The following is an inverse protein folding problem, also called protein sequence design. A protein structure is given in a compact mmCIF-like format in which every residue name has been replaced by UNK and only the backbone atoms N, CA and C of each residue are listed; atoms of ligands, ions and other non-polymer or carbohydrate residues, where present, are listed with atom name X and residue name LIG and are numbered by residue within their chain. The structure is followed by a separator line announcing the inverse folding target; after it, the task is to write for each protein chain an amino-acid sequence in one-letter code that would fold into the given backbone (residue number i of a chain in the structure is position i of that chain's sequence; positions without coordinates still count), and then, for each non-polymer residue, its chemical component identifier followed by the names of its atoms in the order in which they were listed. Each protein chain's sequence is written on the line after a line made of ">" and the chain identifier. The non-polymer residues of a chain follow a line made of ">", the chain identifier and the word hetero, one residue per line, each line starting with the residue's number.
data_IF_128804524473
#
_entry.id   IF_128804524473
#
_cell.length_a   1.000
_cell.length_b   1.000
_cell.length_c   1.000
_cell.angle_alpha   90.00
_cell.angle_beta   90.00
_cell.angle_gamma   90.00
#
_symmetry.space_group_name_H-M   'P 1'
#
loop_
_entity.id
_entity.type
_entity.pdbx_description
1 polymer ?
#
# COMPACT_ATOMS: atom_id res chain seq x y z
N UNK A 1 23.28 26.77 0.61
CA UNK A 1 22.70 25.60 0.73
C UNK A 1 22.34 24.28 -0.38
N UNK A 2 23.24 23.43 -0.21
CA UNK A 2 22.44 22.67 -1.32
C UNK A 2 21.40 21.64 -0.62
N UNK A 3 20.14 21.85 -1.33
CA UNK A 3 18.89 21.14 -1.37
C UNK A 3 19.23 19.55 -0.98
N UNK A 4 18.90 18.42 -0.29
CA UNK A 4 18.99 17.19 0.16
C UNK A 4 18.33 17.04 -1.67
N UNK A 5 18.87 15.40 -1.59
CA UNK A 5 18.44 14.47 -3.26
C UNK A 5 17.54 14.14 -3.05
N UNK A 6 16.19 14.31 -3.82
CA UNK A 6 14.78 13.34 -3.34
C UNK A 6 15.33 12.07 -2.86
N UNK A 7 15.98 11.14 -3.85
CA UNK A 7 16.37 9.83 -3.42
C UNK A 7 16.68 9.75 -2.14
N UNK A 8 17.90 10.61 -1.59
CA UNK A 8 17.80 10.66 -0.10
C UNK A 8 17.00 10.34 1.56
N UNK A 9 16.06 11.88 0.31
CA UNK A 9 15.17 12.08 1.62
C UNK A 9 13.97 10.93 1.60
N UNK A 10 14.09 9.77 0.67
CA UNK A 10 13.28 8.97 0.50
C UNK A 10 13.28 7.60 0.97
N UNK A 11 14.92 7.47 0.75
CA UNK A 11 15.45 6.40 1.33
C UNK A 11 15.22 6.91 2.94
N UNK A 12 15.35 7.99 3.61
CA UNK A 12 15.73 8.06 4.99
C UNK A 12 14.13 8.04 5.22
N UNK A 13 13.29 8.17 4.62
CA UNK A 13 12.02 8.57 5.56
C UNK A 13 11.64 6.99 5.29
N UNK A 14 11.90 6.20 4.60
CA UNK A 14 11.44 4.53 4.61
C UNK A 14 11.79 3.83 5.74
N UNK A 15 13.48 4.03 6.19
CA UNK A 15 14.04 3.86 7.17
C UNK A 15 13.72 4.28 8.24
N UNK A 16 12.99 5.66 8.54
CA UNK A 16 12.93 6.26 9.48
C UNK A 16 11.17 5.84 9.47
N UNK A 17 10.50 5.29 9.07
CA UNK A 17 9.20 4.49 8.44
C UNK A 17 9.36 3.54 9.36
N UNK A 18 9.71 2.99 9.20
CA UNK A 18 10.19 1.00 9.64
C UNK A 18 10.71 1.33 10.40
N UNK A 19 11.60 1.72 10.98
CA UNK A 19 12.16 1.65 12.38
C UNK A 19 11.99 2.40 13.50
N UNK A 20 11.39 3.35 13.18
CA UNK A 20 10.59 4.35 14.25
C UNK A 20 8.97 4.45 14.09
N UNK A 21 8.53 5.17 13.25
CA UNK A 21 7.53 5.10 13.44
C UNK A 21 6.18 4.09 13.78
N UNK A 22 6.66 3.01 12.54
CA UNK A 22 5.70 1.98 12.84
C UNK A 22 5.86 1.60 14.04
N UNK A 23 7.07 1.27 14.62
CA UNK A 23 7.01 0.35 16.16
C UNK A 23 7.00 1.01 17.14
N UNK A 24 7.87 2.57 17.21
CA UNK A 24 7.49 3.03 18.35
C UNK A 24 6.10 4.01 18.43
N UNK A 25 5.87 4.75 17.08
CA UNK A 25 4.88 5.89 17.66
C UNK A 25 3.35 4.92 16.77
N UNK A 26 3.67 3.91 16.36
CA UNK A 26 2.36 3.19 15.62
C UNK A 26 2.10 1.82 16.81
N UNK A 27 2.90 1.88 17.49
CA UNK A 27 3.36 0.25 18.49
C UNK A 27 2.80 -1.06 17.47
N UNK A 28 3.49 -1.72 16.24
CA UNK A 28 3.14 -2.26 14.95
C UNK A 28 3.83 -3.45 15.83
N UNK A 29 3.34 -4.59 15.99
CA UNK A 29 3.67 -6.33 16.15
C UNK A 29 4.83 -6.41 15.25
N UNK A 30 5.56 -7.02 15.43
CA UNK A 30 6.92 -7.72 15.19
C UNK A 30 6.26 -7.98 13.38
N UNK A 31 5.16 -9.14 13.50
CA UNK A 31 4.91 -9.85 12.38
C UNK A 31 4.20 -8.32 11.59
N UNK A 32 3.46 -7.42 12.06
CA UNK A 32 3.16 -6.26 11.48
C UNK A 32 3.90 -5.90 10.63
N UNK A 33 5.12 -4.95 11.11
CA UNK A 33 6.25 -4.69 10.83
C UNK A 33 6.85 -5.35 9.80
N UNK A 34 7.17 -6.52 9.69
CA UNK A 34 7.54 -7.75 8.84
C UNK A 34 6.78 -7.50 7.27
N UNK A 35 5.10 -7.19 7.78
CA UNK A 35 4.96 -7.47 6.30
C UNK A 35 4.86 -6.01 5.53
N UNK A 36 4.59 -4.73 6.92
CA UNK A 36 5.24 -3.89 5.96
C UNK A 36 6.40 -3.31 5.07
N UNK A 37 7.40 -3.81 5.97
CA UNK A 37 8.51 -4.05 5.33
C UNK A 37 8.81 -4.75 3.84
N UNK A 38 7.99 -6.05 4.12
CA UNK A 38 7.92 -6.49 2.58
C UNK A 38 6.92 -5.83 1.58
N UNK A 39 6.06 -5.19 1.68
CA UNK A 39 5.06 -4.71 1.12
C UNK A 39 5.63 -3.27 -0.15
N UNK A 40 6.74 -2.84 0.95
CA UNK A 40 7.70 -1.33 0.58
C UNK A 40 8.33 -2.27 -0.19
N UNK A 41 9.18 -3.07 -0.10
CA UNK A 41 10.37 -3.94 -0.69
C UNK A 41 9.73 -4.25 -2.52
N UNK A 42 8.29 -5.06 -2.13
CA UNK A 42 7.58 -5.23 -3.45
C UNK A 42 7.65 -4.09 -4.46
N UNK A 43 7.04 -3.03 -3.79
CA UNK A 43 6.92 -1.63 -4.53
C UNK A 43 8.11 -1.19 -5.01
N UNK A 44 9.41 -1.23 -4.27
CA UNK A 44 10.44 -0.98 -4.86
C UNK A 44 10.76 -1.92 -5.90
N UNK A 45 11.07 -3.45 -6.08
CA UNK A 45 10.65 -4.75 -7.02
C UNK A 45 10.41 -3.67 -8.08
N UNK A 46 9.40 -3.71 -8.11
CA UNK A 46 8.42 -3.19 -9.06
C UNK A 46 9.17 -2.13 -9.86
N UNK A 47 9.69 -1.11 -8.82
CA UNK A 47 9.78 0.20 -9.72
C UNK A 47 11.11 -0.30 -10.77
N UNK A 48 12.30 -1.33 -9.82
CA UNK A 48 13.37 -1.74 -10.78
C UNK A 48 13.18 -2.86 -11.98
N UNK A 49 12.10 -3.50 -11.52
CA UNK A 49 12.09 -4.31 -13.11
C UNK A 49 10.92 -3.80 -13.92
N UNK A 50 10.15 -3.29 -13.63
CA UNK A 50 9.46 -2.67 -14.54
C UNK A 50 9.47 -0.67 -14.99
N UNK A 51 10.17 0.01 -14.35
CA UNK A 51 10.39 1.51 -14.31
C UNK A 51 12.03 1.99 -14.74
N UNK A 52 13.36 0.57 -14.41
CA UNK A 52 14.49 0.74 -14.29
C UNK A 52 14.41 2.40 -13.48
N UNK A 53 13.98 2.16 -11.94
CA UNK A 53 14.08 2.81 -10.96
C UNK A 53 15.38 2.31 -9.94
N UNK A 54 16.84 3.07 -9.86
CA UNK A 54 17.68 2.58 -8.76
C UNK A 54 17.37 3.42 -7.29
N UNK A 55 17.98 2.76 -6.49
CA UNK A 55 18.41 3.94 -5.25
C UNK A 55 18.69 5.02 -5.48
N UNK A 56 19.52 5.49 -6.72
CA UNK A 56 20.00 6.96 -6.72
C UNK A 56 18.66 7.55 -7.69
N UNK A 57 17.86 7.01 -8.29
CA UNK A 57 16.93 7.89 -8.94
C UNK A 57 15.44 7.92 -8.83
N UNK A 58 15.31 7.35 -7.52
CA UNK A 58 14.37 7.19 -6.96
C UNK A 58 13.58 8.76 -6.25
N UNK A 59 12.70 9.10 -6.96
CA UNK A 59 11.89 10.26 -6.78
C UNK A 59 10.40 10.29 -6.41
N UNK A 60 9.89 11.23 -5.93
CA UNK A 60 8.48 11.59 -5.50
C UNK A 60 7.35 10.84 -7.06
N UNK A 61 8.08 11.62 -8.25
CA UNK A 61 7.77 10.96 -9.39
C UNK A 61 7.20 9.23 -9.61
N UNK A 62 7.82 8.94 -8.56
CA UNK A 62 7.93 7.41 -8.73
C UNK A 62 6.52 6.90 -7.98
N UNK A 63 5.77 7.51 -7.34
CA UNK A 63 4.63 7.41 -6.47
C UNK A 63 3.47 7.89 -7.33
N UNK A 64 3.62 8.06 -8.29
CA UNK A 64 2.61 8.59 -9.55
C UNK A 64 1.31 7.58 -9.18
N UNK A 65 0.49 8.11 -9.02
CA UNK A 65 -1.25 7.66 -9.09
C UNK A 65 -1.15 6.52 -10.31
N UNK A 66 -0.65 6.92 -11.58
CA UNK A 66 -0.98 6.12 -12.51
C UNK A 66 0.11 5.22 -12.59
N UNK A 67 1.25 5.16 -12.08
CA UNK A 67 2.52 4.14 -11.45
C UNK A 67 1.99 3.22 -10.58
N UNK A 68 1.27 3.62 -9.41
CA UNK A 68 0.34 3.02 -8.40
C UNK A 68 -0.42 1.91 -8.69
N UNK A 69 -1.32 2.29 -10.07
CA UNK A 69 -2.33 1.50 -10.34
C UNK A 69 -1.96 0.69 -11.70
N UNK A 70 -0.91 0.81 -12.33
CA UNK A 70 -0.35 -0.10 -13.00
C UNK A 70 0.72 -1.58 -11.76
N UNK A 71 0.91 -0.78 -10.86
CA UNK A 71 2.03 -1.96 -9.86
C UNK A 71 0.70 -2.82 -9.23
N UNK A 72 -0.85 -2.37 -8.95
CA UNK A 72 -1.72 -2.75 -8.22
C UNK A 72 -1.88 -4.40 -9.66
N UNK A 73 -2.27 -3.80 -10.84
CA UNK A 73 -1.90 -4.69 -11.90
C UNK A 73 -0.87 -5.88 -11.73
N UNK A 74 0.37 -5.43 -11.43
CA UNK A 74 1.74 -6.36 -11.82
C UNK A 74 1.18 -7.08 -10.71
N UNK A 75 0.96 -6.86 -9.43
CA UNK A 75 0.75 -7.71 -8.64
C UNK A 75 -0.22 -8.84 -8.81
N UNK A 76 -1.14 -7.92 -9.52
CA UNK A 76 -2.32 -9.19 -9.88
C UNK A 76 -2.17 -10.63 -10.99
N UNK A 77 -1.28 -9.59 -11.91
CA UNK A 77 -0.82 -10.73 -12.82
C UNK A 77 0.75 -11.44 -13.31
N UNK A 78 1.47 -10.68 -12.60
CA UNK A 78 2.80 -11.13 -12.49
C UNK A 78 2.96 -11.84 -11.11
N UNK A 79 2.64 -11.48 -10.14
CA UNK A 79 2.69 -11.95 -8.56
C UNK A 79 1.47 -12.89 -8.21
N UNK A 80 0.58 -13.04 -8.90
CA UNK A 80 -0.32 -14.01 -8.34
C UNK A 80 -1.45 -13.68 -7.61
N UNK A 81 -0.55 -12.41 -7.32
CA UNK A 81 -1.93 -11.74 -5.84
C UNK A 81 -3.24 -11.96 -5.64
N UNK A 82 -4.05 -12.39 -4.68
CA UNK A 82 -5.66 -12.51 -4.62
C UNK A 82 -5.80 -10.67 -4.39
N UNK A 83 -7.23 -10.47 -4.47
CA UNK A 83 -7.52 -8.70 -4.72
C UNK A 83 -7.32 -8.76 -2.85
N UNK A 84 -7.57 -9.36 -1.93
CA UNK A 84 -7.56 -8.96 -0.40
C UNK A 84 -5.44 -8.80 -0.55
N UNK A 85 -4.68 -9.77 -1.21
CA UNK A 85 -3.39 -9.58 -1.06
C UNK A 85 -2.93 -7.91 -1.74
N UNK A 86 -3.37 -7.81 -2.66
CA UNK A 86 -3.59 -6.77 -3.39
C UNK A 86 -3.75 -5.58 -2.21
N UNK A 87 -4.72 -5.17 -1.68
CA UNK A 87 -5.58 -4.56 -1.47
C UNK A 87 -4.74 -4.15 0.03
N UNK A 88 -4.09 -5.43 1.07
CA UNK A 88 -3.51 -5.04 1.88
C UNK A 88 -2.16 -4.45 1.78
N UNK A 89 -1.50 -4.80 -0.34
CA UNK A 89 0.32 -3.94 -0.17
C UNK A 89 -0.12 -2.57 -0.20
N UNK A 90 -1.65 -2.45 -1.37
CA UNK A 90 -2.03 -1.15 -1.28
C UNK A 90 -2.33 -0.22 -0.17
N UNK A 91 -2.67 -0.67 0.89
CA UNK A 91 -2.76 0.11 2.16
C UNK A 91 -1.42 -0.04 3.15
N UNK A 92 -0.12 -0.31 2.59
CA UNK A 92 1.07 -0.34 3.17
C UNK A 92 1.43 0.91 2.28
N UNK A 93 1.32 0.59 1.26
CA UNK A 93 2.24 1.56 0.67
C UNK A 93 1.04 3.81 0.83
N UNK A 94 -0.05 3.48 0.76
CA UNK A 94 -0.86 4.65 1.34
C UNK A 94 -0.10 4.65 2.35
N UNK A 95 0.10 4.31 3.73
CA UNK A 95 0.26 4.37 4.90
C UNK A 95 2.08 5.02 4.94
N UNK A 96 2.42 4.90 4.05
CA UNK A 96 4.14 5.14 3.99
C UNK A 96 3.90 6.70 3.19
N UNK A 97 3.36 6.74 2.51
CA UNK A 97 3.12 8.39 1.47
C UNK A 97 2.52 9.04 2.76
N UNK A 98 1.29 8.94 3.29
CA UNK A 98 0.88 9.69 4.04
C UNK A 98 2.14 9.91 5.35
N UNK A 99 2.71 9.25 6.06
CA UNK A 99 4.46 9.28 6.52
C UNK A 99 5.21 10.47 5.86
N UNK A 100 5.18 10.38 4.33
CA UNK A 100 6.28 10.87 3.78
C UNK A 100 5.61 12.53 3.30
N UNK A 101 4.46 12.28 3.80
CA UNK A 101 3.45 14.03 2.89
C UNK A 101 3.94 14.91 4.27
N UNK A 102 3.55 14.21 5.84
CA UNK A 102 3.88 14.70 7.03
C UNK A 102 5.09 15.26 7.46
N UNK A 103 6.21 14.46 7.00
CA UNK A 103 7.47 14.92 6.74
C UNK A 103 8.11 15.48 6.35
N UNK A 104 7.79 15.57 4.74
CA UNK A 104 8.01 16.62 3.32
C UNK A 104 6.66 17.07 3.22
N UNK A 105 6.23 18.51 3.36
CA UNK A 105 5.23 18.60 2.42
C UNK A 105 4.78 18.49 0.75
N UNK A 106 6.33 19.00 0.52
CA UNK A 106 6.38 18.89 -0.71
C UNK A 106 6.08 17.42 -1.90
N UNK A 107 5.72 16.20 -0.94
CA UNK A 107 5.14 14.89 -1.06
C UNK A 107 3.49 15.08 -1.01
N UNK A 108 3.06 16.25 -0.56
CA UNK A 108 1.61 15.92 -0.18
C UNK A 108 0.60 15.44 -1.30
N UNK A 109 0.93 16.01 -2.67
CA UNK A 109 0.39 15.51 -4.00
C UNK A 109 0.31 14.19 -4.08
N UNK A 110 1.36 13.41 -3.80
CA UNK A 110 1.51 11.70 -3.70
C UNK A 110 0.67 11.02 -2.82
N UNK A 111 0.72 11.69 -1.66
CA UNK A 111 -0.31 11.09 -0.71
C UNK A 111 -2.10 11.49 -1.33
N UNK A 112 -2.60 12.90 -1.80
CA UNK A 112 -3.69 12.99 -2.18
C UNK A 112 -4.17 12.11 -3.27
N UNK A 113 -2.78 11.90 -3.93
CA UNK A 113 -3.22 11.14 -5.46
C UNK A 113 -3.62 9.48 -4.91
N UNK A 114 -2.67 8.89 -4.05
CA UNK A 114 -3.12 7.73 -3.86
C UNK A 114 -4.29 7.47 -3.25
N UNK A 115 -4.91 8.69 -1.97
CA UNK A 115 -5.57 8.38 -1.25
C UNK A 115 -6.32 8.16 -1.95
N UNK A 116 -7.02 8.93 -3.33
CA UNK A 116 -8.13 8.20 -4.02
C UNK A 116 -7.82 7.08 -5.29
N UNK A 117 -7.21 6.02 -4.68
CA UNK A 117 -7.06 4.68 -5.32
C UNK A 117 -7.83 3.67 -4.54
N UNK A 118 -8.88 3.48 -5.50
CA UNK A 118 -9.84 2.40 -4.79
C UNK A 118 -9.60 1.31 -4.52
N UNK A 119 -9.38 0.38 -3.48
CA UNK A 119 -9.39 -0.80 -2.98
C UNK A 119 -10.12 -1.72 -4.33
N UNK A 120 -9.82 -2.91 -4.41
CA UNK A 120 -10.23 -3.67 -5.51
C UNK A 120 -10.85 -4.63 -4.36
N UNK A 121 -12.65 -4.75 -5.63
CA UNK A 121 -13.16 -5.33 -4.87
C UNK A 121 -13.41 -6.80 -4.66
N UNK A 122 -13.09 -7.18 -3.53
CA UNK A 122 -13.28 -8.47 -3.39
C UNK A 122 -14.67 -9.40 -3.67
N UNK A 123 -14.28 -10.93 -4.37
CA UNK A 123 -15.79 -12.00 -3.93
C UNK A 123 -16.62 -11.73 -2.76
N UNK A 124 -17.69 -11.48 -3.46
CA UNK A 124 -18.69 -11.21 -2.09
C UNK A 124 -19.35 -12.60 -1.81
N UNK A 125 -19.37 -13.57 -3.13
CA UNK A 125 -20.52 -14.76 -3.25
C UNK A 125 -21.20 -15.39 -2.02
N UNK A 126 -19.33 -16.19 -1.60
CA UNK A 126 -19.96 -16.33 -0.27
C UNK A 126 -20.72 -15.77 1.26
N UNK A 127 -20.76 -14.71 1.63
CA UNK A 127 -20.71 -13.94 2.53
C UNK A 127 -22.17 -13.28 2.25
N UNK A 128 -22.30 -13.10 0.71
CA UNK A 128 -24.19 -12.71 0.86
C UNK A 128 -25.34 -13.80 0.54
N UNK A 129 -24.22 -14.86 -0.05
CA UNK A 129 -25.25 -16.55 -0.34
C UNK A 129 -25.63 -17.13 1.14
N UNK A 130 -24.53 -17.02 2.30
CA UNK A 130 -24.74 -17.45 3.76
C UNK A 130 -25.49 -16.14 4.39
N UNK A 131 -25.73 -15.10 4.16
CA UNK A 131 -26.41 -14.19 4.90
C UNK A 131 -27.88 -14.06 4.36
N UNK A 132 -28.18 -14.67 2.88
CA UNK A 132 -29.55 -14.36 2.46
C UNK A 132 -30.35 -16.07 2.94
N UNK A 133 -29.22 -17.31 2.88
CA UNK A 133 -30.07 -18.10 3.14
C UNK A 133 -29.72 -18.53 4.84
N UNK A 134 -29.02 -17.61 5.60
CA UNK A 134 -29.42 -17.57 6.98
C UNK A 134 -30.70 -16.80 7.13
N UNK A 135 -30.59 -15.39 6.60
CA UNK A 135 -32.35 -14.79 7.26
C UNK A 135 -33.55 -15.63 6.70
N UNK A 136 -33.74 -16.13 5.78
CA UNK A 136 -34.45 -16.93 5.29
C UNK A 136 -35.04 -18.10 6.18
N UNK A 137 -33.70 -18.76 6.69
CA UNK A 137 -33.92 -19.82 7.67
C UNK A 137 -34.35 -18.93 8.95
N UNK A 138 -33.84 -18.11 9.55
CA UNK A 138 -34.58 -17.87 10.10
C UNK A 138 -36.55 -17.42 10.14
N UNK A 139 -36.43 -16.88 9.30
CA UNK A 139 -37.98 -16.83 8.69
C UNK A 139 -38.75 -17.79 8.90
N UNK A 140 -38.19 -18.66 8.73
CA UNK A 140 -38.66 -20.32 8.38
C UNK A 140 -39.22 -20.61 9.64
N UNK A 141 -37.67 -20.06 10.47
CA UNK A 141 -38.21 -20.99 11.61
C UNK A 141 -39.36 -20.32 13.10
N UNK A 142 -39.40 -18.51 12.67
CA UNK A 142 -40.32 -17.96 13.51
C UNK A 142 -41.88 -18.27 13.21
N UNK A 143 -42.01 -18.51 11.58
CA UNK A 143 -43.39 -19.32 11.65
C UNK A 143 -43.75 -20.62 11.89
#
# INVERSE_FOLDING_TARGET
>A
MKTKAEHSIIADAIHEWHTVYLPCIRNLSHNALKSYGEGMGIYIDFLESSKGVTSNTICGECFRKDWIEEWIAWLKEVRKCSPQTCNHRLSILKNFLRFLAHKKIQFIKYDCDAAEIKRMQQPKKQAEVITKDTIKRIFASIN
#
